data_IF_775362750837
#
_entry.id   IF_775362750837
#
_cell.length_a   1.000
_cell.length_b   1.000
_cell.length_c   1.000
_cell.angle_alpha   90.00
_cell.angle_beta   90.00
_cell.angle_gamma   90.00
#
_symmetry.space_group_name_H-M   'P 1'
#
loop_
_entity.id
_entity.type
_entity.pdbx_description
1 polymer ?
#
# COMPACT_ATOMS: atom_id res chain seq x y z
N UNK A 1 -16.00 -66.58 8.33
CA UNK A 1 -17.37 -65.09 8.52
C UNK A 1 -15.89 -64.32 8.44
N UNK A 2 -15.54 -63.42 7.40
CA UNK A 2 -14.33 -62.46 7.53
C UNK A 2 -15.34 -61.24 7.06
N UNK A 3 -15.15 -60.18 8.01
CA UNK A 3 -15.90 -58.72 7.96
C UNK A 3 -15.11 -57.78 7.24
N UNK A 4 -15.27 -57.57 6.00
CA UNK A 4 -14.51 -56.34 5.13
C UNK A 4 -15.34 -55.06 6.29
N UNK A 5 -14.01 -54.64 6.76
CA UNK A 5 -13.72 -53.28 6.76
C UNK A 5 -13.70 -52.15 5.51
N UNK A 6 -14.94 -51.54 4.86
CA UNK A 6 -14.95 -50.69 3.83
C UNK A 6 -14.22 -49.22 5.18
N UNK A 7 -13.25 -48.78 4.90
CA UNK A 7 -12.91 -47.53 4.92
C UNK A 7 -12.89 -46.49 4.13
N UNK A 8 -14.15 -45.23 4.09
CA UNK A 8 -14.87 -44.31 3.57
C UNK A 8 -13.36 -43.41 3.98
N UNK A 9 -12.54 -43.27 2.83
CA UNK A 9 -11.51 -41.55 3.11
C UNK A 9 -12.63 -41.13 1.98
N UNK A 10 -13.32 -40.23 3.20
CA UNK A 10 -13.83 -38.51 2.56
C UNK A 10 -12.52 -37.37 2.64
N UNK A 11 -12.12 -37.45 1.22
CA UNK A 11 -11.22 -36.57 0.49
C UNK A 11 -12.10 -35.26 0.85
N UNK A 12 -11.17 -34.24 2.15
CA UNK A 12 -11.96 -32.94 1.77
C UNK A 12 -11.47 -32.12 0.72
N UNK A 13 -12.11 -32.07 -0.30
CA UNK A 13 -12.05 -30.92 -1.20
C UNK A 13 -11.61 -29.29 -0.67
N UNK A 14 -10.33 -29.24 -0.30
CA UNK A 14 -9.90 -27.80 0.15
C UNK A 14 -10.25 -26.80 -0.75
N UNK A 15 -11.59 -26.57 -0.97
CA UNK A 15 -11.74 -25.22 -2.34
C UNK A 15 -10.60 -23.96 -1.71
N UNK A 16 -9.88 -24.00 -2.85
CA UNK A 16 -8.69 -23.31 -2.64
C UNK A 16 -8.97 -21.82 -2.87
N UNK A 17 -9.03 -20.86 -2.03
CA UNK A 17 -9.95 -19.56 -2.45
C UNK A 17 -8.93 -19.30 -3.46
N UNK A 18 -9.66 -18.13 -4.76
CA UNK A 18 -9.23 -17.77 -5.91
C UNK A 18 -7.82 -16.70 -5.65
N UNK A 19 -6.77 -17.12 -5.83
CA UNK A 19 -5.74 -16.14 -5.84
C UNK A 19 -5.22 -14.73 -6.18
N UNK A 20 -5.21 -13.56 -5.56
CA UNK A 20 -5.04 -12.23 -5.79
C UNK A 20 -3.98 -12.46 -7.39
N UNK A 21 -4.96 -12.04 -8.47
CA UNK A 21 -4.51 -11.79 -9.83
C UNK A 21 -3.78 -10.39 -9.60
N UNK A 22 -2.14 -10.24 -9.92
CA UNK A 22 -1.48 -8.91 -10.27
C UNK A 22 -2.29 -8.83 -11.60
N UNK A 23 -2.87 -7.30 -11.97
CA UNK A 23 -2.94 -6.63 -13.58
C UNK A 23 -1.82 -6.15 -13.66
N UNK A 24 -1.05 -4.84 -12.81
CA UNK A 24 0.48 -4.25 -13.07
C UNK A 24 0.96 -4.53 -12.18
N UNK A 25 2.57 -4.13 -12.95
CA UNK A 25 3.85 -4.12 -12.19
C UNK A 25 3.92 -3.33 -11.45
N UNK A 26 4.86 -3.45 -10.28
CA UNK A 26 5.28 -2.50 -9.26
C UNK A 26 5.34 -1.12 -9.34
N UNK A 27 6.17 -1.25 -11.09
CA UNK A 27 6.39 0.44 -11.54
C UNK A 27 5.24 1.25 -12.23
N UNK A 28 4.00 -0.01 -12.13
CA UNK A 28 2.39 0.73 -12.71
C UNK A 28 1.52 1.21 -11.57
N UNK A 29 2.01 0.06 -10.42
CA UNK A 29 1.41 1.07 -9.41
C UNK A 29 1.79 1.86 -8.66
N UNK A 30 3.90 1.81 -8.65
CA UNK A 30 4.10 3.53 -8.04
C UNK A 30 3.63 4.30 -8.82
N UNK A 31 3.56 4.50 -10.42
CA UNK A 31 3.25 5.82 -10.86
C UNK A 31 1.79 5.94 -11.13
N UNK A 32 1.10 5.01 -11.26
CA UNK A 32 -0.34 5.61 -11.45
C UNK A 32 -1.20 5.69 -10.28
N UNK A 33 -0.75 5.16 -9.30
CA UNK A 33 -1.47 5.27 -8.06
C UNK A 33 -0.82 5.53 -6.52
N UNK A 34 0.74 5.07 -6.11
CA UNK A 34 0.97 5.38 -5.08
C UNK A 34 1.94 7.09 -5.30
N UNK A 35 2.46 7.65 -6.69
CA UNK A 35 2.86 8.66 -6.48
C UNK A 35 1.78 9.86 -6.43
N UNK A 36 0.77 9.70 -7.50
CA UNK A 36 -0.50 10.82 -7.31
C UNK A 36 -0.86 11.48 -5.99
N UNK A 37 -1.18 9.70 -5.96
CA UNK A 37 -1.97 9.70 -4.04
C UNK A 37 -0.93 10.02 -2.97
N UNK A 38 0.42 10.37 -3.32
CA UNK A 38 1.27 10.54 -2.46
C UNK A 38 1.64 11.82 -2.50
N UNK A 39 1.74 12.79 -3.99
CA UNK A 39 0.99 14.07 -4.01
C UNK A 39 0.52 14.80 -3.34
N UNK A 40 -0.85 14.20 -3.46
CA UNK A 40 -1.95 14.46 -2.78
C UNK A 40 -1.68 15.09 -1.22
N UNK A 41 -0.99 14.40 -0.84
CA UNK A 41 -0.88 14.74 0.81
C UNK A 41 0.87 15.08 0.96
N UNK A 42 1.50 15.26 0.22
CA UNK A 42 2.84 16.29 0.41
C UNK A 42 2.41 17.38 0.19
N UNK A 43 1.65 17.81 -0.62
CA UNK A 43 1.38 19.41 -1.58
C UNK A 43 -0.23 19.74 -0.75
N UNK A 44 -0.60 18.97 0.27
CA UNK A 44 -2.02 19.62 0.98
C UNK A 44 -2.07 21.42 1.33
N UNK A 45 -0.94 21.48 2.21
CA UNK A 45 -1.10 22.88 1.98
C UNK A 45 -0.90 23.92 1.22
N UNK A 46 -0.58 23.27 -0.23
CA UNK A 46 -0.81 24.25 -1.07
C UNK A 46 -2.22 24.39 -1.58
N UNK A 47 -2.78 22.97 -1.43
CA UNK A 47 -3.70 22.78 -2.41
C UNK A 47 -5.23 22.52 -0.72
N UNK A 48 -5.16 23.43 0.45
CA UNK A 48 -5.77 23.02 1.99
C UNK A 48 -7.29 22.90 1.11
N UNK A 49 -7.75 21.79 1.84
CA UNK A 49 -9.48 21.47 1.34
C UNK A 49 -10.08 22.74 2.51
N UNK A 50 -10.76 23.23 1.41
CA UNK A 50 -11.80 24.36 1.57
C UNK A 50 -13.48 24.26 1.48
N UNK A 51 -13.73 22.20 0.66
CA UNK A 51 -14.70 22.30 0.82
C UNK A 51 -15.07 20.77 1.34
N UNK A 52 -16.73 20.38 1.20
CA UNK A 52 -16.67 19.22 1.53
C UNK A 52 -16.27 18.41 0.73
N UNK A 53 -15.96 18.07 -0.47
CA UNK A 53 -15.90 17.75 -1.58
C UNK A 53 -14.26 17.88 -1.56
N UNK A 54 -13.94 18.65 -1.21
CA UNK A 54 -12.16 18.54 -1.15
C UNK A 54 -12.02 17.91 -0.40
N UNK A 55 -12.47 17.60 1.11
CA UNK A 55 -12.11 16.71 2.27
C UNK A 55 -12.48 15.80 1.78
N UNK A 56 -13.33 14.88 1.23
CA UNK A 56 -13.84 13.89 0.25
C UNK A 56 -12.69 13.35 -0.74
N UNK A 57 -12.63 14.39 -1.72
CA UNK A 57 -11.52 13.95 -2.57
C UNK A 57 -9.61 13.97 -1.78
N UNK A 58 -9.69 14.07 -0.98
CA UNK A 58 -8.15 13.95 -0.24
C UNK A 58 -8.34 12.77 0.52
N UNK A 59 -9.73 12.20 1.00
CA UNK A 59 -9.97 11.25 1.75
C UNK A 59 -9.77 10.10 1.00
N UNK A 60 -10.42 10.22 -0.54
CA UNK A 60 -10.12 8.94 -1.24
C UNK A 60 -8.46 9.00 -1.94
N UNK A 61 -8.00 9.92 -1.71
CA UNK A 61 -6.37 10.00 -1.93
C UNK A 61 -5.49 9.09 -0.80
N UNK A 62 -5.71 9.96 -0.05
CA UNK A 62 -5.26 9.17 1.51
C UNK A 62 -5.69 7.51 1.35
N UNK A 63 -6.89 7.05 0.96
CA UNK A 63 -7.44 5.51 1.38
C UNK A 63 -6.53 5.15 0.02
N UNK A 64 -6.62 5.51 -1.25
CA UNK A 64 -5.82 4.48 -2.11
C UNK A 64 -4.45 4.48 -1.82
N UNK A 65 -3.65 5.92 -1.40
CA UNK A 65 -1.98 5.63 -0.71
C UNK A 65 -2.27 4.66 -0.02
N UNK A 66 -3.04 3.84 0.89
CA UNK A 66 -2.82 3.22 2.34
C UNK A 66 -3.22 1.86 1.12
N UNK A 67 -3.87 1.92 0.69
CA UNK A 67 -4.37 0.36 -0.70
C UNK A 67 -3.17 0.04 -1.26
N UNK A 68 -2.39 1.26 -1.85
CA UNK A 68 -1.39 1.07 -2.92
C UNK A 68 0.00 0.00 -2.29
N UNK A 69 0.22 0.52 -0.82
CA UNK A 69 1.01 -0.33 0.22
C UNK A 69 0.22 -1.74 0.13
N UNK A 70 -0.68 -2.36 -0.04
CA UNK A 70 -1.13 -3.67 0.07
C UNK A 70 -0.82 -4.42 -1.38
N UNK A 71 -1.25 -3.35 -2.82
CA UNK A 71 -1.13 -4.19 -3.57
C UNK A 71 0.29 -4.39 -3.70
N UNK A 72 1.36 -3.45 -3.14
CA UNK A 72 2.77 -4.27 -3.20
C UNK A 72 3.13 -5.43 -2.70
N UNK A 73 2.30 -5.81 -1.64
CA UNK A 73 3.04 -6.97 -1.14
C UNK A 73 2.37 -8.20 -2.05
N UNK A 74 1.41 -8.22 -2.89
CA UNK A 74 0.33 -9.26 -3.59
C UNK A 74 0.94 -9.77 -4.43
N UNK A 75 1.48 -11.30 -4.09
CA UNK A 75 1.62 -12.20 -5.40
C UNK A 75 2.68 -11.71 -5.67
N UNK A 76 2.82 -11.90 -7.07
CA UNK A 76 4.58 -11.78 -7.80
C UNK A 76 4.96 -10.40 -7.66
N UNK A 77 4.35 -9.24 -6.84
CA UNK A 77 5.08 -8.20 -6.64
C UNK A 77 5.86 -7.81 -5.22
N UNK A 78 5.55 -8.88 -4.33
CA UNK A 78 6.47 -9.08 -3.04
C UNK A 78 7.96 -9.67 -3.77
N UNK A 79 8.46 -8.76 -3.58
CA UNK A 79 10.19 -9.03 -3.53
C UNK A 79 10.64 -10.05 -2.68
N UNK A 80 10.65 -9.91 -1.73
CA UNK A 80 11.37 -11.31 -0.24
C UNK A 80 9.99 -10.66 1.03
N UNK A 81 10.06 -11.64 1.98
CA UNK A 81 9.31 -11.53 2.83
C UNK A 81 9.53 -10.94 4.26
N UNK A 82 10.66 -10.03 4.01
CA UNK A 82 11.33 -8.97 4.98
C UNK A 82 11.43 -8.14 5.30
N UNK A 83 12.25 -7.19 4.73
CA UNK A 83 12.57 -5.64 4.32
C UNK A 83 11.21 -4.96 3.23
N UNK A 84 10.83 -5.82 1.88
CA UNK A 84 10.12 -5.30 1.27
C UNK A 84 8.31 -5.33 1.88
N UNK A 85 8.52 -6.23 2.93
CA UNK A 85 6.79 -6.27 3.32
C UNK A 85 6.56 -5.50 4.44
N UNK A 86 7.52 -5.26 5.34
CA UNK A 86 7.56 -4.08 6.20
C UNK A 86 7.94 -2.71 5.66
N UNK A 87 8.68 -2.49 4.51
CA UNK A 87 8.50 -1.19 4.45
C UNK A 87 7.25 -0.59 3.21
N UNK A 88 6.43 -2.03 2.71
CA UNK A 88 5.28 -1.77 2.16
C UNK A 88 3.84 -1.55 3.28
N UNK A 89 4.54 -2.37 4.37
CA UNK A 89 3.23 -1.62 5.45
C UNK A 89 3.85 -0.78 6.15
N UNK A 90 4.73 0.07 6.10
CA UNK A 90 5.07 1.43 6.61
C UNK A 90 4.41 2.23 5.43
N UNK A 91 4.14 2.02 4.40
CA UNK A 91 3.25 3.17 3.27
C UNK A 91 1.72 2.89 3.67
N UNK A 92 1.18 1.47 4.22
CA UNK A 92 -0.14 1.26 4.54
C UNK A 92 -0.70 2.18 5.53
N UNK A 93 0.81 2.01 6.92
CA UNK A 93 0.66 2.83 7.72
C UNK A 93 0.21 4.26 8.21
N UNK A 94 0.89 5.14 7.26
CA UNK A 94 1.02 6.32 6.87
C UNK A 94 0.05 7.06 6.30
N UNK A 95 -0.28 6.07 4.87
CA UNK A 95 -1.57 6.30 4.48
C UNK A 95 -2.98 6.36 5.05
N UNK A 96 -2.95 5.50 6.22
CA UNK A 96 -4.18 4.60 6.58
C UNK A 96 -4.48 5.76 7.52
N UNK A 97 -2.73 6.48 8.28
CA UNK A 97 -3.05 7.65 9.25
C UNK A 97 -3.69 8.56 8.80
N UNK A 98 -2.98 9.41 7.65
CA UNK A 98 -3.61 10.08 6.54
C UNK A 98 -4.70 10.13 6.19
N UNK A 99 -5.72 9.46 6.23
CA UNK A 99 -6.68 8.67 5.58
C UNK A 99 -8.01 9.38 7.17
N UNK A 100 -7.65 8.67 8.65
CA UNK A 100 -7.60 9.10 9.36
C UNK A 100 -7.64 10.27 10.11
N UNK A 101 -6.67 10.93 9.42
CA UNK A 101 -6.51 12.55 9.73
C UNK A 101 -7.92 13.44 8.60
N UNK A 102 -7.92 13.08 7.69
CA UNK A 102 -8.92 13.25 6.42
C UNK A 102 -9.98 13.13 6.50
N UNK A 103 -10.14 12.18 7.17
CA UNK A 103 -11.94 11.69 8.10
C UNK A 103 -12.44 12.87 9.12
N UNK A 104 -11.43 13.10 10.25
CA UNK A 104 -11.44 14.00 10.62
C UNK A 104 -11.32 15.69 10.51
N UNK A 105 -11.23 15.85 9.18
CA UNK A 105 -10.70 17.11 8.68
C UNK A 105 -9.50 17.70 9.33
N UNK A 106 -8.65 16.89 9.79
CA UNK A 106 -7.52 17.75 10.44
C UNK A 106 -6.38 17.65 9.91
N UNK A 107 -6.17 19.23 8.89
CA UNK A 107 -5.43 19.26 8.36
C UNK A 107 -4.16 19.74 9.08
N UNK A 108 -3.66 19.80 10.00
CA UNK A 108 -2.40 19.89 11.64
C UNK A 108 -1.49 18.21 10.98
N UNK A 109 -2.65 17.53 11.45
CA UNK A 109 -2.57 15.92 11.42
C UNK A 109 -2.08 15.69 10.42
N UNK A 110 -2.64 15.91 9.27
CA UNK A 110 -1.77 15.35 7.57
C UNK A 110 -0.68 16.28 7.62
N UNK A 111 -0.43 17.00 7.46
CA UNK A 111 0.62 17.65 7.35
C UNK A 111 2.15 17.56 8.36
N UNK A 112 1.74 16.53 9.39
CA UNK A 112 2.66 16.38 10.25
C UNK A 112 3.40 14.93 9.97
N UNK A 113 2.20 14.23 9.56
CA UNK A 113 2.77 12.75 8.49
C UNK A 113 3.63 13.03 7.28
N UNK A 114 4.00 14.31 6.89
CA UNK A 114 4.76 14.38 5.62
C UNK A 114 6.31 14.29 6.00
N UNK A 115 7.34 14.23 7.34
CA UNK A 115 8.75 13.69 7.06
C UNK A 115 7.66 12.17 7.25
N UNK A 116 7.19 11.40 7.92
CA UNK A 116 6.98 9.69 7.62
C UNK A 116 6.57 9.49 6.42
N UNK A 117 6.09 9.22 5.78
CA UNK A 117 5.99 9.65 4.50
C UNK A 117 7.10 9.83 3.55
N UNK A 118 7.65 11.02 3.72
CA UNK A 118 9.26 10.79 3.02
C UNK A 118 10.19 9.35 3.27
N UNK A 119 10.23 9.54 4.83
CA UNK A 119 11.26 8.23 4.91
C UNK A 119 10.45 6.67 4.67
N UNK A 120 9.73 6.31 4.75
CA UNK A 120 8.47 5.20 3.79
C UNK A 120 8.90 5.20 2.51
N UNK A 121 9.06 6.03 1.82
CA UNK A 121 9.30 5.94 0.46
C UNK A 121 11.12 6.09 0.31
N UNK A 122 11.78 6.70 0.99
CA UNK A 122 13.08 6.72 0.89
C UNK A 122 13.75 5.12 1.16
N UNK A 123 13.41 4.85 2.46
CA UNK A 123 13.60 3.52 2.96
C UNK A 123 13.74 2.10 1.68
N UNK A 124 12.43 2.21 1.38
CA UNK A 124 12.11 0.89 0.21
C UNK A 124 12.96 1.28 -0.96
N UNK A 125 12.94 2.87 -1.69
CA UNK A 125 13.32 2.98 -2.93
C UNK A 125 14.91 3.17 -2.63
N UNK A 126 15.94 3.22 -1.57
CA UNK A 126 17.45 3.05 -1.77
C UNK A 126 17.78 1.91 -1.55
N UNK A 127 16.73 0.58 -1.13
CA UNK A 127 16.79 -0.76 -1.53
C UNK A 127 16.15 -1.12 -2.64
N UNK A 128 15.23 -1.19 -3.28
CA UNK A 128 14.76 -2.00 -4.11
C UNK A 128 14.50 -1.12 -5.60
N UNK A 129 14.88 0.12 -6.11
CA UNK A 129 14.49 0.59 -6.55
C UNK A 129 15.96 1.21 -7.33
N UNK A 130 16.43 0.47 -8.47
CA UNK A 130 17.57 0.38 -9.69
C UNK A 130 17.84 2.58 -9.97
N UNK A 131 19.56 2.67 -9.51
CA UNK A 131 19.69 3.94 -9.96
C UNK A 131 19.01 4.93 -8.48
N UNK A 132 18.26 5.03 -7.82
CA UNK A 132 17.70 5.61 -6.69
C UNK A 132 18.99 6.70 -6.29
N UNK A 133 20.23 6.04 -6.11
CA UNK A 133 21.62 6.54 -5.20
C UNK A 133 21.94 7.66 -6.27
N UNK A 134 21.79 7.29 -7.76
CA UNK A 134 22.41 7.92 -8.66
C UNK A 134 22.37 8.98 -9.30
N UNK A 135 21.41 9.58 -8.86
CA UNK A 135 20.52 10.96 -8.45
C UNK A 135 20.71 12.21 -7.88
N UNK A 136 21.80 11.53 -6.43
CA UNK A 136 21.99 12.15 -5.41
C UNK A 136 23.62 13.08 -6.11
N UNK A 137 24.10 12.63 -6.99
CA UNK A 137 25.46 13.35 -7.73
C UNK A 137 25.58 14.12 -8.61
N UNK A 138 24.43 14.82 -9.25
CA UNK A 138 24.11 16.09 -9.80
C UNK A 138 24.13 17.21 -8.87
#
# INVERSE_FOLDING_TARGET
MRAIVLSLLAGALLAQAPGFQPVGSVSQVMISITYPTSDAIFYVERNSPKTEKDWNDLQAQALMLAESGNLLMMGSRARDQGDWMKESQELVSVGAAAYKAALAKDLPAILALNQRLIDACVACHQQYRPNYRRRKKE
#
